data_IF_719857128084
#
_entry.id   IF_719857128084
#
_cell.length_a   1.000
_cell.length_b   1.000
_cell.length_c   1.000
_cell.angle_alpha   90.00
_cell.angle_beta   90.00
_cell.angle_gamma   90.00
#
_symmetry.space_group_name_H-M   'P 1'
#
loop_
_entity.id
_entity.type
_entity.pdbx_description
1 polymer ?
#
# COMPACT_ATOMS: atom_id res chain seq x y z
N UNK A 1 14.74 7.92 -14.58
CA UNK A 1 13.47 8.75 -14.13
C UNK A 1 12.44 9.41 -14.77
N UNK A 2 11.01 8.93 -14.27
CA UNK A 2 9.93 9.44 -15.06
C UNK A 2 9.40 10.69 -14.04
N UNK A 3 8.18 10.97 -14.92
CA UNK A 3 7.30 12.31 -14.33
C UNK A 3 6.33 11.04 -14.10
N UNK A 4 5.15 11.44 -13.06
CA UNK A 4 3.97 11.01 -12.57
C UNK A 4 2.96 10.68 -13.90
N UNK A 5 2.93 11.99 -15.27
CA UNK A 5 2.44 11.82 -15.86
C UNK A 5 2.86 11.15 -17.32
N UNK A 6 3.95 10.24 -17.17
CA UNK A 6 4.69 9.23 -17.73
C UNK A 6 4.12 7.89 -17.48
N UNK A 7 4.47 7.62 -16.07
CA UNK A 7 3.62 6.77 -15.75
C UNK A 7 2.07 6.59 -15.74
N UNK A 8 1.38 7.06 -15.98
CA UNK A 8 0.27 7.91 -16.39
C UNK A 8 -0.48 6.98 -17.78
N UNK A 9 0.35 7.52 -18.33
CA UNK A 9 0.12 8.02 -19.86
C UNK A 9 0.41 6.21 -20.28
N UNK A 10 1.18 5.35 -19.77
CA UNK A 10 1.18 3.62 -20.21
C UNK A 10 -0.01 2.71 -19.77
N UNK A 11 -0.66 2.55 -20.86
CA UNK A 11 -1.90 1.63 -20.07
C UNK A 11 -1.08 0.20 -19.61
N UNK A 12 -0.13 0.16 -19.51
CA UNK A 12 0.40 -0.90 -18.33
C UNK A 12 -0.06 -2.52 -19.43
N UNK A 13 -0.21 -2.99 -20.56
CA UNK A 13 -0.68 -3.83 -21.31
C UNK A 13 0.49 -4.71 -21.78
N UNK A 14 1.71 -4.49 -20.87
CA UNK A 14 2.36 -6.26 -21.10
C UNK A 14 2.32 -7.06 -20.12
N UNK A 15 2.85 -7.96 -19.69
CA UNK A 15 2.66 -9.50 -19.26
C UNK A 15 4.11 -9.46 -18.32
N UNK A 16 4.74 -8.15 -18.45
CA UNK A 16 6.24 -8.03 -17.34
C UNK A 16 5.81 -6.99 -16.70
N UNK A 17 6.67 -7.34 -15.21
CA UNK A 17 6.32 -6.26 -14.34
C UNK A 17 6.98 -5.11 -15.04
N UNK A 18 6.80 -3.63 -14.60
CA UNK A 18 7.62 -2.41 -15.36
C UNK A 18 7.97 -1.90 -13.52
N UNK A 19 9.26 -1.58 -14.03
CA UNK A 19 9.93 -0.59 -12.81
C UNK A 19 10.34 0.67 -12.75
N UNK A 20 9.74 1.74 -12.21
CA UNK A 20 10.40 3.18 -12.30
C UNK A 20 10.56 4.04 -10.92
N UNK A 21 10.97 4.92 -10.68
CA UNK A 21 11.37 6.21 -10.07
C UNK A 21 10.76 7.41 -10.35
N UNK A 22 10.03 7.78 -9.53
CA UNK A 22 9.85 9.41 -10.04
C UNK A 22 11.03 10.51 -10.07
N UNK A 23 11.58 11.40 -10.98
CA UNK A 23 12.18 12.25 -10.48
C UNK A 23 12.36 12.90 -9.35
N UNK A 24 11.03 13.34 -8.76
CA UNK A 24 11.07 14.59 -7.67
C UNK A 24 10.63 13.07 -6.22
N UNK A 25 10.72 11.97 -6.85
CA UNK A 25 10.94 10.98 -5.58
C UNK A 25 11.56 10.07 -5.39
N UNK A 26 12.93 10.27 -6.03
CA UNK A 26 13.98 8.81 -6.41
C UNK A 26 14.03 8.04 -5.15
N UNK A 27 13.45 7.85 -3.55
CA UNK A 27 13.60 7.10 -2.84
C UNK A 27 12.55 5.80 -2.71
N UNK A 28 11.49 6.02 -3.69
CA UNK A 28 10.18 5.65 -3.80
C UNK A 28 10.17 4.50 -5.04
N UNK A 29 10.62 3.30 -4.79
CA UNK A 29 10.49 2.60 -6.22
C UNK A 29 9.01 2.10 -6.46
N UNK A 30 8.52 2.21 -7.81
CA UNK A 30 6.99 1.86 -8.32
C UNK A 30 7.24 0.42 -9.09
N UNK A 31 6.66 -0.17 -8.69
CA UNK A 31 6.46 -1.06 -9.33
C UNK A 31 4.77 -1.83 -9.85
N UNK A 32 4.77 -1.87 -11.41
CA UNK A 32 3.31 -1.98 -11.73
C UNK A 32 3.67 -3.49 -12.07
N UNK A 33 2.39 -4.05 -11.81
CA UNK A 33 2.37 -5.25 -12.11
C UNK A 33 1.26 -5.23 -13.16
N UNK A 34 1.19 -6.44 -14.06
CA UNK A 34 0.37 -6.65 -15.38
C UNK A 34 -1.15 -7.32 -15.00
N UNK A 35 -1.09 -7.62 -13.87
CA UNK A 35 -2.51 -7.77 -13.01
C UNK A 35 -2.40 -7.57 -11.51
N UNK A 36 -3.89 -7.95 -11.19
CA UNK A 36 -4.21 -8.13 -9.39
C UNK A 36 -3.79 -9.37 -9.93
N UNK A 37 -4.05 -10.70 -10.08
CA UNK A 37 -3.54 -11.96 -9.50
C UNK A 37 -1.89 -11.50 -9.76
N UNK A 38 -0.81 -11.11 -10.31
CA UNK A 38 0.53 -11.55 -10.43
C UNK A 38 0.96 -10.55 -9.10
N UNK A 39 0.38 -9.25 -8.99
CA UNK A 39 0.72 -8.65 -7.61
C UNK A 39 -0.12 -9.03 -6.37
N UNK A 40 -0.76 -10.06 -6.15
CA UNK A 40 -0.98 -10.33 -5.26
C UNK A 40 -0.22 -11.84 -4.64
N UNK A 41 -0.13 -12.45 -6.05
CA UNK A 41 1.00 -13.83 -5.48
C UNK A 41 2.47 -13.36 -5.23
N UNK A 42 2.84 -11.90 -5.53
CA UNK A 42 3.83 -11.32 -4.76
C UNK A 42 3.63 -10.68 -3.73
N UNK A 43 2.80 -10.35 -3.38
CA UNK A 43 2.45 -9.43 -2.08
C UNK A 43 1.40 -9.44 -0.87
N UNK A 44 0.51 -10.57 -1.30
CA UNK A 44 -0.05 -10.78 -0.22
C UNK A 44 0.14 -11.08 1.02
N UNK A 45 1.48 -12.37 1.12
CA UNK A 45 1.89 -12.41 2.34
C UNK A 45 2.39 -11.43 3.03
N UNK A 46 3.18 -10.82 2.24
CA UNK A 46 3.91 -9.39 3.03
C UNK A 46 2.87 -8.09 3.73
N UNK A 47 1.58 -8.55 2.96
CA UNK A 47 0.16 -7.46 3.37
C UNK A 47 0.16 -8.19 4.92
N UNK A 48 -0.30 -9.45 4.26
CA UNK A 48 -0.77 -9.96 5.90
C UNK A 48 0.19 -9.79 7.26
N UNK A 49 1.40 -9.60 6.58
CA UNK A 49 2.61 -10.16 7.56
C UNK A 49 3.15 -8.51 8.50
N UNK A 50 2.28 -7.73 7.26
CA UNK A 50 2.98 -6.61 7.84
C UNK A 50 1.49 -5.48 8.62
N UNK A 51 0.36 -5.74 8.10
CA UNK A 51 -0.86 -4.61 7.78
C UNK A 51 -1.91 -5.59 9.08
N UNK A 52 -2.03 -6.40 8.92
CA UNK A 52 -3.53 -7.09 9.24
C UNK A 52 -3.15 -7.65 11.05
N UNK A 53 -3.96 -7.05 11.40
CA UNK A 53 -4.42 -7.83 13.08
C UNK A 53 -3.85 -9.15 13.40
N UNK A 54 -3.44 -10.03 12.11
CA UNK A 54 -4.05 -11.24 12.23
C UNK A 54 -2.70 -11.98 11.85
N UNK A 55 -1.56 -11.15 11.94
CA UNK A 55 0.03 -11.78 12.06
C UNK A 55 0.00 -12.25 13.25
N UNK A 56 -0.89 -13.14 13.71
CA UNK A 56 -0.97 -13.52 14.83
C UNK A 56 0.60 -14.62 15.35
N UNK A 57 1.36 -13.43 16.73
CA UNK A 57 2.78 -14.17 16.91
C UNK A 57 3.72 -13.55 15.90
N UNK A 58 3.52 -12.63 15.05
CA UNK A 58 4.52 -11.88 13.97
C UNK A 58 5.45 -13.19 13.17
N UNK A 59 4.65 -14.20 12.89
CA UNK A 59 5.02 -14.77 11.72
C UNK A 59 4.42 -14.65 10.21
N UNK A 60 5.00 -15.18 9.06
CA UNK A 60 4.73 -15.15 7.63
C UNK A 60 3.71 -15.60 7.73
N UNK A 61 2.76 -16.20 7.37
CA UNK A 61 1.69 -16.79 7.04
C UNK A 61 2.10 -18.04 5.55
N UNK A 62 2.03 -19.26 5.97
CA UNK A 62 1.86 -20.35 4.76
C UNK A 62 0.99 -20.47 3.82
N UNK A 63 1.36 -20.93 2.62
CA UNK A 63 0.21 -20.92 1.93
C UNK A 63 -1.10 -21.84 2.39
N UNK A 64 -1.28 -22.52 2.82
CA UNK A 64 -2.66 -23.53 3.47
C UNK A 64 -3.21 -22.34 4.38
N UNK A 65 -1.86 -21.47 5.31
CA UNK A 65 -2.71 -20.14 6.23
C UNK A 65 -3.23 -18.68 5.45
N UNK A 66 -2.35 -18.61 4.31
CA UNK A 66 -2.98 -17.59 3.31
C UNK A 66 -4.27 -17.74 2.74
N UNK A 67 -5.04 -18.98 2.12
CA UNK A 67 -5.77 -19.69 1.67
C UNK A 67 -6.88 -19.49 2.30
N UNK A 68 -6.73 -19.91 3.86
CA UNK A 68 -7.63 -20.13 4.89
C UNK A 68 -8.12 -18.33 4.83
N UNK A 69 -7.14 -17.50 5.41
CA UNK A 69 -7.37 -16.09 5.62
C UNK A 69 -8.27 -15.43 4.14
N UNK A 70 -7.80 -15.72 3.27
CA UNK A 70 -8.42 -15.01 2.05
C UNK A 70 -9.77 -15.87 2.00
N UNK A 71 -10.15 -16.94 1.96
CA UNK A 71 -11.73 -17.60 1.81
C UNK A 71 -12.63 -16.81 3.45
N UNK A 72 -11.86 -16.50 4.27
CA UNK A 72 -12.69 -15.71 5.55
C UNK A 72 -12.90 -14.34 5.17
N UNK A 73 -11.71 -13.69 4.47
CA UNK A 73 -12.62 -12.62 4.28
C UNK A 73 -12.84 -12.34 2.89
N UNK A 74 -13.50 -13.04 2.49
CA UNK A 74 -14.18 -13.46 1.21
C UNK A 74 -13.37 -12.51 -0.14
N UNK A 75 -11.91 -12.37 -0.05
CA UNK A 75 -11.24 -12.31 -1.05
C UNK A 75 -10.54 -13.22 -1.93
N UNK A 76 -10.14 -12.67 -3.10
CA UNK A 76 -9.53 -13.56 -3.80
C UNK A 76 -8.24 -13.15 -4.14
N UNK A 77 -7.27 -14.23 -4.29
CA UNK A 77 -5.32 -13.94 -4.46
C UNK A 77 -5.61 -12.64 -5.30
N UNK A 78 -6.30 -11.83 -6.27
CA UNK A 78 -6.18 -11.11 -6.63
C UNK A 78 -6.78 -9.91 -6.12
N UNK A 79 -8.31 -9.50 -5.42
CA UNK A 79 -9.30 -8.80 -4.84
C UNK A 79 -8.43 -8.37 -3.34
N UNK A 80 -7.45 -9.33 -2.80
CA UNK A 80 -7.13 -9.09 -1.52
C UNK A 80 -6.47 -7.27 -1.32
N UNK A 81 -5.91 -6.96 -1.88
CA UNK A 81 -4.92 -5.63 -1.91
C UNK A 81 -5.52 -5.29 -3.65
N UNK A 82 -5.32 -3.75 -4.01
CA UNK A 82 -5.67 -3.72 -5.02
C UNK A 82 -4.27 -2.47 -5.45
N UNK A 83 -3.69 -2.09 -4.28
CA UNK A 83 -2.31 -1.48 -4.26
C UNK A 83 -1.29 -2.26 -3.37
N UNK A 84 -0.12 -1.79 -3.18
CA UNK A 84 0.35 -2.25 -1.68
C UNK A 84 1.39 -1.34 -1.29
N UNK A 85 1.81 -0.57 -0.73
CA UNK A 85 2.77 0.36 0.02
C UNK A 85 3.86 -0.56 0.81
N UNK A 86 5.07 -0.51 0.87
CA UNK A 86 6.31 -1.08 2.14
C UNK A 86 7.33 0.13 2.12
N UNK A 87 7.61 0.00 3.53
CA UNK A 87 9.31 0.77 3.43
C UNK A 87 9.99 -0.68 3.26
N UNK A 88 11.53 -0.20 3.16
CA UNK A 88 12.49 -1.38 2.82
C UNK A 88 12.58 -2.48 4.14
N UNK A 89 12.42 -1.85 5.06
CA UNK A 89 12.60 -2.15 6.80
C UNK A 89 11.37 -3.05 6.90
N UNK A 90 10.31 -3.02 6.32
CA UNK A 90 9.20 -4.17 6.55
C UNK A 90 9.44 -4.99 5.52
N UNK A 91 10.06 -4.94 4.00
CA UNK A 91 9.88 -6.00 3.16
C UNK A 91 11.79 -6.72 3.51
N UNK A 92 12.58 -6.26 4.39
CA UNK A 92 13.70 -6.89 5.02
C UNK A 92 13.18 -7.88 6.12
N UNK A 93 12.32 -7.23 6.79
CA UNK A 93 11.88 -8.44 7.84
C UNK A 93 11.28 -9.37 7.16
N UNK A 94 9.81 -9.18 6.35
CA UNK A 94 9.45 -10.46 5.83
C UNK A 94 10.02 -11.16 5.15
N UNK A 95 10.76 -10.67 4.32
CA UNK A 95 12.13 -11.87 3.44
C UNK A 95 12.71 -12.65 4.79
N UNK A 96 13.27 -11.75 5.90
CA UNK A 96 14.33 -12.41 6.67
C UNK A 96 13.54 -13.24 7.80
N UNK A 97 12.37 -13.00 8.00
CA UNK A 97 11.29 -13.90 9.01
C UNK A 97 10.96 -14.93 7.97
N UNK A 98 10.12 -15.18 7.20
CA UNK A 98 10.36 -16.12 5.62
C UNK A 98 11.46 -17.36 5.74
N UNK A 99 12.79 -16.76 5.99
CA UNK A 99 13.50 -17.62 6.06
C UNK A 99 13.88 -18.56 7.28
N UNK A 100 13.77 -17.61 9.01
CA UNK A 100 14.38 -18.38 9.81
C UNK A 100 12.97 -19.29 9.90
N UNK A 101 11.69 -18.81 8.92
CA UNK A 101 10.40 -19.94 9.54
C UNK A 101 10.70 -21.24 8.20
N UNK A 102 12.02 -21.42 7.65
CA UNK A 102 12.06 -22.31 6.39
C UNK A 102 10.51 -22.07 5.69
N UNK A 103 10.26 -21.15 5.28
CA UNK A 103 8.90 -21.40 4.59
C UNK A 103 9.73 -20.87 2.95
N UNK A 104 9.03 -22.01 2.12
CA UNK A 104 9.57 -21.29 0.64
C UNK A 104 8.63 -20.57 0.03
N UNK A 105 9.61 -19.78 -0.71
CA UNK A 105 8.64 -18.65 -1.30
C UNK A 105 8.36 -19.32 -2.61
N UNK A 106 7.12 -18.31 -3.47
CA UNK A 106 6.65 -18.75 -4.46
C UNK A 106 7.40 -17.98 -5.41
N UNK A 107 7.24 -18.23 -6.77
CA UNK A 107 8.26 -17.95 -8.00
C UNK A 107 7.58 -16.20 -8.07
N UNK A 108 6.90 -15.51 -7.46
CA UNK A 108 6.52 -14.31 -7.72
C UNK A 108 7.03 -13.58 -6.65
N UNK A 109 7.32 -14.27 -5.27
CA UNK A 109 7.81 -13.79 -4.16
C UNK A 109 9.59 -13.39 -4.62
N UNK A 110 10.21 -14.47 -5.24
CA UNK A 110 11.30 -14.82 -5.32
C UNK A 110 12.10 -13.81 -6.53
N UNK A 111 11.33 -13.72 -7.40
CA UNK A 111 11.64 -12.24 -8.25
C UNK A 111 11.41 -11.29 -7.75
N UNK A 112 10.22 -11.19 -6.73
CA UNK A 112 10.25 -9.88 -5.98
C UNK A 112 11.69 -9.67 -5.29
N UNK A 113 12.00 -10.52 -4.21
CA UNK A 113 13.21 -10.35 -3.66
C UNK A 113 14.15 -10.17 -4.88
N UNK A 114 14.69 -10.59 -6.05
CA UNK A 114 15.80 -10.50 -6.46
C UNK A 114 15.75 -9.68 -7.03
N UNK A 115 14.57 -8.72 -7.50
CA UNK A 115 14.25 -7.25 -7.80
C UNK A 115 14.72 -6.34 -7.09
N UNK A 116 14.12 -6.59 -5.80
CA UNK A 116 14.70 -5.53 -4.93
C UNK A 116 15.73 -5.76 -4.18
N UNK A 117 16.43 -6.26 -4.42
CA UNK A 117 17.76 -6.54 -4.19
C UNK A 117 18.73 -5.88 -4.98
N UNK A 118 18.48 -6.25 -6.38
CA UNK A 118 19.03 -5.86 -7.84
C UNK A 118 19.10 -4.18 -7.61
N UNK A 119 17.69 -3.69 -7.04
CA UNK A 119 17.62 -2.01 -7.15
C UNK A 119 17.69 -1.47 -5.80
N UNK A 120 18.54 -2.45 -4.87
CA UNK A 120 19.11 -2.09 -3.78
C UNK A 120 18.23 -1.68 -2.44
N UNK A 121 17.21 -1.81 -2.91
CA UNK A 121 16.38 -1.99 -1.28
C UNK A 121 16.10 -2.91 -0.65
N UNK A 122 16.68 -4.28 -0.99
CA UNK A 122 17.24 -5.43 0.21
C UNK A 122 18.29 -5.38 0.42
N UNK A 123 18.99 -5.83 1.62
CA UNK A 123 20.40 -6.20 1.77
C UNK A 123 20.41 -7.78 1.56
N UNK A 124 21.39 -8.52 1.03
CA UNK A 124 21.88 -9.10 0.67
C UNK A 124 22.33 -10.53 2.49
N UNK A 125 22.22 -9.63 3.20
CA UNK A 125 22.15 -10.33 4.60
C UNK A 125 21.11 -9.27 5.21
N UNK A 126 20.83 -9.95 5.84
CA UNK A 126 19.86 -9.28 7.10
C UNK A 126 20.42 -9.13 8.71
N UNK A 127 21.78 -8.55 8.54
CA UNK A 127 22.60 -7.97 9.38
C UNK A 127 22.73 -6.33 9.57
N UNK A 128 22.50 -6.16 10.86
CA UNK A 128 22.09 -4.67 11.28
C UNK A 128 21.12 -3.82 10.57
N UNK A 129 20.36 -2.98 11.29
CA UNK A 129 19.63 -1.74 10.57
C UNK A 129 20.12 -1.22 9.34
N UNK A 130 19.52 -1.05 8.12
CA UNK A 130 20.58 -0.30 7.11
C UNK A 130 20.69 1.50 7.81
N UNK A 131 21.57 2.15 7.78
CA UNK A 131 22.00 3.45 7.73
C UNK A 131 21.52 3.87 6.35
N UNK A 132 21.59 3.04 5.39
CA UNK A 132 20.59 4.09 4.29
C UNK A 132 19.47 4.84 4.49
N UNK A 133 19.55 5.66 3.46
CA UNK A 133 18.60 6.76 3.28
C UNK A 133 17.00 5.63 3.36
N UNK A 134 16.02 6.63 4.18
CA UNK A 134 15.10 5.73 3.55
C UNK A 134 14.32 5.12 2.42
N UNK A 135 13.49 3.91 2.06
CA UNK A 135 13.36 3.83 1.08
C UNK A 135 12.14 3.22 0.90
N UNK A 136 10.89 3.19 0.35
CA UNK A 136 9.55 2.49 -0.18
C UNK A 136 9.74 1.68 -1.95
N UNK A 137 8.86 0.59 -1.43
CA UNK A 137 8.14 0.47 -2.33
C UNK A 137 6.41 0.86 -2.48
N UNK A 138 6.27 0.65 -4.05
CA UNK A 138 4.57 1.14 -3.93
C UNK A 138 4.48 0.34 -5.27
N UNK A 139 3.31 -0.47 -5.30
CA UNK A 139 2.73 -0.97 -6.13
C UNK A 139 1.14 -1.02 -6.70
N UNK A 140 0.94 -0.76 -8.14
CA UNK A 140 -0.15 -0.51 -8.32
C UNK A 140 -0.44 -1.69 -9.70
N UNK A 141 -1.39 -1.86 -10.41
CA UNK A 141 -1.26 -2.60 -11.80
C UNK A 141 -1.76 -1.79 -13.03
N UNK A 142 -1.69 -2.46 -14.01
CA UNK A 142 -2.28 -2.12 -15.33
C UNK A 142 -3.70 -2.21 -15.27
N UNK A 143 -4.41 -2.00 -16.49
CA UNK A 143 -5.64 -1.30 -16.49
C UNK A 143 -6.13 -3.21 -17.13
N UNK A 144 -7.27 -3.54 -16.35
CA UNK A 144 -7.69 -4.76 -16.73
C UNK A 144 -8.75 -5.33 -16.17
N UNK A 145 -10.02 -6.00 -16.96
CA UNK A 145 -11.31 -6.21 -17.18
C UNK A 145 -11.59 -6.78 -15.87
N UNK A 146 -12.81 -6.98 -15.28
CA UNK A 146 -13.24 -7.87 -14.75
C UNK A 146 -13.70 -9.20 -15.16
N UNK A 147 -13.29 -10.26 -14.09
CA UNK A 147 -13.16 -11.93 -14.91
C UNK A 147 -14.81 -12.35 -14.73
N UNK A 148 -15.71 -12.47 -14.94
CA UNK A 148 -17.39 -12.51 -14.34
C UNK A 148 -17.33 -13.99 -14.11
N UNK A 149 -16.01 -14.53 -13.90
CA UNK A 149 -15.90 -16.10 -13.13
C UNK A 149 -15.33 -15.85 -11.94
N UNK A 150 -15.12 -15.05 -11.36
CA UNK A 150 -15.11 -14.72 -10.29
C UNK A 150 -16.10 -13.84 -9.07
N UNK A 151 -16.23 -13.81 -7.95
CA UNK A 151 -17.09 -13.15 -7.03
C UNK A 151 -17.19 -11.47 -7.36
N UNK A 152 -15.78 -11.62 -7.14
CA UNK A 152 -15.46 -10.23 -6.74
C UNK A 152 -15.21 -9.28 -8.18
N UNK A 153 -15.45 -8.27 -7.63
CA UNK A 153 -14.76 -6.71 -8.85
C UNK A 153 -13.52 -6.64 -9.00
N UNK A 154 -12.90 -7.22 -9.86
CA UNK A 154 -11.35 -7.51 -10.28
C UNK A 154 -11.28 -6.29 -11.35
N UNK A 155 -12.24 -5.61 -11.96
CA UNK A 155 -11.80 -4.55 -12.93
C UNK A 155 -11.09 -3.54 -12.47
N UNK A 156 -10.02 -2.97 -13.57
CA UNK A 156 -9.19 -2.03 -13.11
C UNK A 156 -9.26 -0.97 -13.81
N UNK A 157 -10.22 0.02 -14.16
CA UNK A 157 -10.29 1.27 -15.20
C UNK A 157 -9.21 2.24 -15.06
N UNK A 158 -8.67 2.97 -15.53
CA UNK A 158 -8.08 4.27 -15.49
C UNK A 158 -7.99 5.10 -14.49
N UNK A 159 -9.60 5.43 -14.04
CA UNK A 159 -9.24 5.83 -12.32
C UNK A 159 -8.89 5.40 -11.19
N UNK A 160 -9.53 4.22 -11.30
CA UNK A 160 -9.24 3.60 -10.22
C UNK A 160 -7.30 3.03 -10.02
N UNK A 161 -6.81 2.70 -11.18
CA UNK A 161 -5.50 2.76 -11.58
C UNK A 161 -4.70 3.89 -11.28
N UNK A 162 -5.29 4.95 -11.84
CA UNK A 162 -4.52 6.63 -11.32
C UNK A 162 -4.64 6.71 -9.70
N UNK A 163 -5.95 6.61 -9.28
CA UNK A 163 -6.61 6.60 -7.71
C UNK A 163 -5.46 5.98 -6.81
N UNK A 164 -5.19 4.46 -7.07
CA UNK A 164 -4.64 3.26 -6.51
C UNK A 164 -3.09 3.76 -6.66
N UNK A 165 -2.52 4.31 -7.62
CA UNK A 165 -0.98 4.90 -7.62
C UNK A 165 -0.68 6.37 -6.98
N UNK A 166 -1.48 6.95 -6.45
CA UNK A 166 -1.68 8.35 -6.09
C UNK A 166 -1.56 8.12 -4.61
N UNK A 167 -2.45 7.14 -4.40
CA UNK A 167 -2.55 6.72 -2.49
C UNK A 167 -1.00 6.07 -2.22
N UNK A 168 -0.90 4.91 -2.95
CA UNK A 168 0.13 4.26 -2.68
C UNK A 168 1.51 5.03 -2.92
N UNK A 169 1.95 5.69 -3.51
CA UNK A 169 2.63 7.39 -3.49
C UNK A 169 2.98 7.99 -2.39
N UNK A 170 1.62 8.64 -1.62
CA UNK A 170 1.37 9.29 -0.78
C UNK A 170 1.85 8.19 0.50
N UNK A 171 2.08 6.63 0.69
CA UNK A 171 2.44 6.32 1.77
C UNK A 171 4.38 6.68 1.53
N UNK A 172 4.64 5.77 0.15
CA UNK A 172 6.05 6.26 -0.29
C UNK A 172 6.53 7.12 0.41
N UNK A 173 5.98 8.47 0.09
CA UNK A 173 6.38 9.82 0.34
C UNK A 173 6.12 10.43 1.92
N UNK A 174 5.07 9.49 2.92
CA UNK A 174 5.03 9.05 4.03
C UNK A 174 6.12 8.28 5.01
N UNK A 175 7.01 7.70 4.36
CA UNK A 175 7.81 6.80 4.37
C UNK A 175 9.33 7.18 3.96
N UNK A 176 9.29 7.94 3.70
CA UNK A 176 10.92 8.53 2.69
C UNK A 176 10.95 9.82 2.71
N UNK A 177 10.07 11.03 2.91
CA UNK A 177 10.07 12.07 3.73
C UNK A 177 9.87 12.63 5.04
N UNK A 178 10.81 12.70 5.62
CA UNK A 178 10.90 13.17 7.72
C UNK A 178 9.81 14.54 7.51
N UNK A 179 10.12 15.32 6.55
CA UNK A 179 9.08 17.02 6.99
C UNK A 179 7.32 16.46 6.65
N UNK A 180 7.55 15.96 5.37
CA UNK A 180 5.73 15.38 4.52
C UNK A 180 5.58 14.56 6.28
N UNK A 181 6.09 13.70 6.86
CA UNK A 181 5.83 12.64 7.27
C UNK A 181 5.43 13.51 8.73
N UNK A 182 6.35 14.78 9.14
CA UNK A 182 5.70 15.22 10.12
C UNK A 182 4.67 16.40 10.27
N UNK A 183 4.10 16.77 8.81
CA UNK A 183 2.90 17.24 8.35
C UNK A 183 1.78 16.68 8.76
N UNK A 184 1.86 15.07 8.06
CA UNK A 184 0.75 14.55 8.20
C UNK A 184 0.58 13.80 9.97
N UNK A 185 1.52 13.78 10.72
CA UNK A 185 1.45 13.99 11.88
C UNK A 185 0.85 15.04 13.05
N UNK A 186 1.62 16.25 12.52
CA UNK A 186 0.59 17.58 13.10
C UNK A 186 -0.63 17.52 12.66
N UNK A 187 -1.23 16.94 11.60
CA UNK A 187 -2.88 17.54 11.02
C UNK A 187 -3.70 16.11 12.31
N UNK A 188 -2.51 15.37 11.75
CA UNK A 188 -3.37 14.01 12.82
C UNK A 188 -4.04 14.30 14.71
N UNK A 189 -2.48 14.94 14.80
CA UNK A 189 -2.90 15.30 16.56
C UNK A 189 -3.16 16.99 16.37
N UNK A 190 -2.85 17.81 15.18
CA UNK A 190 -3.75 19.08 15.64
C UNK A 190 -4.80 19.43 15.08
N UNK A 191 -4.91 19.05 13.96
CA UNK A 191 -5.41 19.72 12.33
C UNK A 191 -6.82 18.65 12.93
N UNK A 192 -7.22 17.54 13.42
CA UNK A 192 -8.24 16.40 13.90
C UNK A 192 -8.58 17.03 15.41
N UNK A 193 -9.79 16.82 15.65
CA UNK A 193 -10.41 16.78 16.95
C UNK A 193 -10.44 15.20 17.36
N UNK A 194 -10.78 14.62 18.58
CA UNK A 194 -10.92 13.70 18.53
C UNK A 194 -12.02 12.93 18.12
N UNK A 195 -13.34 13.22 17.76
CA UNK A 195 -14.70 13.09 16.91
C UNK A 195 -13.81 12.81 15.51
N UNK A 196 -13.16 13.52 14.58
CA UNK A 196 -12.81 13.45 13.54
C UNK A 196 -11.78 12.24 13.54
N UNK A 197 -10.60 12.09 14.50
CA UNK A 197 -10.04 10.90 14.13
C UNK A 197 -10.57 9.71 14.67
N UNK A 198 -11.73 9.52 15.56
CA UNK A 198 -12.52 8.40 15.90
C UNK A 198 -13.57 8.13 14.52
N UNK A 199 -13.82 8.92 13.26
CA UNK A 199 -14.08 8.41 12.31
C UNK A 199 -13.09 7.97 11.59
N UNK A 200 -12.40 8.51 11.29
CA UNK A 200 -11.15 7.81 10.11
C UNK A 200 -10.27 6.52 11.29
N UNK A 201 -10.54 6.14 12.63
CA UNK A 201 -9.77 4.82 13.30
C UNK A 201 -11.60 3.94 13.09
N UNK A 202 -12.33 4.20 13.17
CA UNK A 202 -13.56 3.54 12.70
C UNK A 202 -13.64 2.73 11.03
N UNK A 203 -13.50 3.34 10.16
CA UNK A 203 -13.57 3.22 8.33
C UNK A 203 -12.27 2.86 8.38
N UNK A 204 -10.97 2.87 9.41
CA UNK A 204 -10.08 1.96 8.81
C UNK A 204 -10.30 0.73 9.49
N UNK A 205 -10.63 0.44 10.70
CA UNK A 205 -10.76 -0.77 10.98
C UNK A 205 -12.27 -1.55 10.71
N UNK A 206 -13.13 -1.09 9.95
CA UNK A 206 -14.06 -1.68 8.81
C UNK A 206 -13.55 -2.35 7.51
N UNK A 207 -12.03 -1.64 6.95
CA UNK A 207 -11.05 -2.54 6.26
C UNK A 207 -9.80 -3.34 6.87
N UNK A 208 -10.34 -3.56 8.33
CA UNK A 208 -9.67 -5.04 9.03
C UNK A 208 -7.94 -4.04 9.07
N UNK A 209 -7.88 -2.98 9.37
CA UNK A 209 -6.97 -2.02 9.74
C UNK A 209 -6.48 -2.61 11.70
N UNK A 210 -5.58 -2.30 12.53
CA UNK A 210 -5.30 -2.09 13.60
C UNK A 210 -5.49 -0.77 14.29
N UNK A 211 -6.49 -0.42 14.88
CA UNK A 211 -6.97 0.86 15.15
C UNK A 211 -5.82 1.66 16.58
N UNK A 212 -5.12 0.32 17.12
CA UNK A 212 -4.26 0.54 17.77
C UNK A 212 -2.63 1.38 17.34
N UNK A 213 -2.46 0.92 15.85
CA UNK A 213 -1.24 1.50 14.94
C UNK A 213 -1.65 2.88 14.98
N UNK A 214 -1.07 3.61 15.88
CA UNK A 214 -1.54 4.94 15.65
C UNK A 214 -0.57 5.42 13.93
N UNK A 215 0.84 4.95 13.77
CA UNK A 215 1.01 5.79 12.74
C UNK A 215 0.64 4.75 11.28
N UNK A 216 -0.26 4.12 11.14
CA UNK A 216 -1.04 3.44 10.34
C UNK A 216 -2.03 4.20 10.29
N UNK A 217 -2.70 4.47 11.53
CA UNK A 217 -3.79 5.77 11.44
C UNK A 217 -3.55 6.70 10.29
N UNK A 218 -2.16 7.46 10.88
CA UNK A 218 -1.64 8.62 9.79
C UNK A 218 -1.61 8.75 9.01
N UNK A 219 -1.30 7.82 8.79
CA UNK A 219 -0.84 7.27 7.32
C UNK A 219 -2.21 6.95 6.02
N UNK A 220 -2.70 6.51 6.33
CA UNK A 220 -4.17 5.96 5.88
C UNK A 220 -5.04 6.99 5.81
N UNK A 221 -4.86 8.17 6.74
CA UNK A 221 -5.68 9.15 6.87
C UNK A 221 -5.19 10.08 5.93
N UNK A 222 -4.23 10.27 5.43
CA UNK A 222 -3.35 11.38 4.51
C UNK A 222 -3.28 11.11 2.92
N UNK A 223 -3.38 9.99 2.67
CA UNK A 223 -3.80 8.53 2.05
C UNK A 223 -5.03 8.86 1.23
N UNK A 224 -6.11 8.86 2.31
CA UNK A 224 -7.27 8.79 1.28
C UNK A 224 -8.02 10.35 1.33
N UNK A 225 -7.64 10.70 2.23
CA UNK A 225 -7.94 12.37 2.40
C UNK A 225 -7.87 13.28 1.09
N UNK A 226 -6.41 12.97 1.12
CA UNK A 226 -5.38 14.21 0.11
C UNK A 226 -5.58 13.60 -1.40
N UNK A 227 -5.33 11.94 -1.29
CA UNK A 227 -4.12 11.44 -2.68
C UNK A 227 -5.18 9.54 -2.96
N UNK A 228 -6.70 10.16 -3.00
CA UNK A 228 -7.89 9.19 -3.34
C UNK A 228 -8.95 9.97 -3.98
N UNK A 229 -8.72 10.11 -5.48
CA UNK A 229 -9.45 10.59 -6.11
C UNK A 229 -10.84 9.83 -6.31
N UNK A 230 -10.95 8.27 -6.63
CA UNK A 230 -12.08 7.67 -6.63
C UNK A 230 -12.65 7.08 -5.78
N UNK A 231 -13.75 7.74 -5.77
CA UNK A 231 -15.29 8.36 -4.95
C UNK A 231 -15.85 6.22 -4.54
N UNK A 232 -15.62 5.42 -5.33
CA UNK A 232 -15.81 4.25 -5.07
C UNK A 232 -14.74 3.29 -3.49
N UNK A 233 -13.69 4.28 -3.71
CA UNK A 233 -12.64 4.11 -2.39
C UNK A 233 -13.17 4.87 -1.60
N UNK A 234 -13.17 5.95 -1.58
CA UNK A 234 -13.23 6.91 -0.40
C UNK A 234 -14.07 8.45 -1.18
N UNK A 235 -15.19 8.58 -0.07
CA UNK A 235 -16.14 9.22 -0.10
C UNK A 235 -16.07 9.77 1.31
N UNK A 236 -17.25 10.99 1.03
CA UNK A 236 -17.55 11.80 2.43
C UNK A 236 -18.84 10.71 3.40
N UNK A 237 -19.30 10.24 2.53
CA UNK A 237 -20.00 9.32 2.62
C UNK A 237 -19.64 7.59 3.81
N UNK A 238 -18.64 7.50 3.80
CA UNK A 238 -17.54 6.81 3.66
C UNK A 238 -16.67 7.05 5.13
N UNK A 239 -16.79 8.00 4.89
CA UNK A 239 -16.66 8.83 6.58
C UNK A 239 -17.13 9.40 7.48
N UNK A 240 -18.70 9.61 7.30
CA UNK A 240 -19.85 9.51 7.72
C UNK A 240 -20.29 11.12 7.87
N UNK A 241 -19.25 12.05 7.12
CA UNK A 241 -19.61 13.45 6.59
C UNK A 241 -20.25 13.97 5.80
N UNK A 242 -20.20 15.15 6.21
CA UNK A 242 -21.46 15.84 4.31
C UNK A 242 -19.60 16.44 3.82
N UNK A 243 -20.05 16.58 2.39
CA UNK A 243 -18.99 16.63 1.45
C UNK A 243 -18.02 18.02 1.25
N UNK A 244 -18.71 19.08 2.08
CA UNK A 244 -18.57 20.11 2.53
C UNK A 244 -17.52 19.87 4.38
N UNK A 245 -17.85 19.04 4.72
CA UNK A 245 -16.82 18.80 5.73
C UNK A 245 -15.65 18.13 5.31
N UNK A 246 -15.63 16.84 4.34
CA UNK A 246 -14.75 16.48 3.71
C UNK A 246 -13.63 17.59 3.38
N UNK A 247 -14.50 18.42 2.35
CA UNK A 247 -13.32 19.76 1.99
C UNK A 247 -13.05 20.45 2.71
N UNK A 248 -13.46 20.51 4.14
CA UNK A 248 -12.58 21.48 5.46
C UNK A 248 -11.42 20.65 5.41
N UNK A 249 -11.51 19.38 6.08
CA UNK A 249 -11.11 18.76 6.06
C UNK A 249 -8.97 18.09 5.15
N UNK A 250 -10.09 18.35 3.76
CA UNK A 250 -8.70 18.61 3.02
C UNK A 250 -8.24 20.01 3.18
N UNK A 251 -9.09 21.06 3.32
CA UNK A 251 -8.36 22.30 3.34
C UNK A 251 -7.38 22.48 4.47
N UNK A 252 -7.75 22.18 5.98
CA UNK A 252 -7.08 22.56 6.73
C UNK A 252 -5.38 21.44 6.69
N UNK A 253 -6.04 20.04 6.14
CA UNK A 253 -4.70 19.54 5.51
C UNK A 253 -3.73 20.36 4.89
N UNK A 254 -4.41 20.72 3.57
CA UNK A 254 -3.40 21.63 2.65
C UNK A 254 -2.48 23.31 3.47
N UNK A 255 -3.18 23.72 4.43
CA UNK A 255 -2.92 24.55 5.43
C UNK A 255 -1.73 24.13 6.62
N UNK A 256 -1.32 22.82 6.83
CA UNK A 256 -0.44 22.46 7.58
C UNK A 256 0.91 22.68 7.11
N UNK A 257 1.91 23.62 8.34
CA UNK A 257 3.49 23.55 7.71
C UNK A 257 4.25 22.28 7.47
#
# INVERSE_FOLDING_TARGET
>A
MLSLADILAHDGRGTAWQLARLRDKPAILILEFPSLLEQGLALNRAAAFIEKKHSAGGAVLGDAEMQRLLARSGDSVATFYFGHDYSAEQLQRFFAQAQVQGLKLNAQELKLQSLLQAQGLLTATAAAPSTASPQALVSFTAVQQDDPATPSDEQVDALRRESTLRHELSHGEFFTNPDYQRRCWAFWQQGLNEAERARFRSLLSSMDYDPGNEALMVNETQALLMHTPDQRAFNASSLGVTEAQLQALRERFRQQP
#
